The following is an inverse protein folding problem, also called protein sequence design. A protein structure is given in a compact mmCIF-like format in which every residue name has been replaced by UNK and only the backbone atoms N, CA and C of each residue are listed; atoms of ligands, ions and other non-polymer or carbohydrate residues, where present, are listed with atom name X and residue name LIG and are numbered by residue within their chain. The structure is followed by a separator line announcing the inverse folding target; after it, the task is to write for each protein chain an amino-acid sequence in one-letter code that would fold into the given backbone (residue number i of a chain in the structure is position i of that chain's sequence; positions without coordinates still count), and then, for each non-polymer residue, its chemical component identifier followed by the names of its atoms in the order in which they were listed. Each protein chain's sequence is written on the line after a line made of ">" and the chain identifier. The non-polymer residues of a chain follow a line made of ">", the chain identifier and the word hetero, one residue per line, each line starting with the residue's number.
data_IF_384491997498
#
_entry.id   IF_384491997498
#
_cell.length_a   1.000
_cell.length_b   1.000
_cell.length_c   1.000
_cell.angle_alpha   90.00
_cell.angle_beta   90.00
_cell.angle_gamma   90.00
#
_symmetry.space_group_name_H-M   'P 1'
#
loop_
_entity.id
_entity.type
_entity.pdbx_description
1 polymer ?
#
# COMPACT_ATOMS: atom_id res chain seq x y z
N UNK A 1 7.86 2.26 0.50
CA UNK A 1 7.41 1.90 -0.95
C UNK A 1 8.51 0.49 -1.24
N UNK A 2 8.34 -0.47 -0.83
CA UNK A 2 9.02 -1.69 -1.51
C UNK A 2 10.66 -1.38 -1.32
N UNK A 3 11.42 -2.27 -1.39
CA UNK A 3 13.25 -2.36 -1.24
C UNK A 3 13.12 -2.74 -2.53
N UNK A 4 14.66 -2.43 -2.79
CA UNK A 4 15.31 -2.38 -3.89
C UNK A 4 16.98 -2.94 -3.74
N UNK A 5 17.71 -4.12 -4.41
CA UNK A 5 18.98 -4.83 -3.84
C UNK A 5 19.91 -4.05 -4.63
N UNK A 6 19.73 -2.97 -5.75
CA UNK A 6 20.55 -2.34 -6.61
C UNK A 6 21.76 -1.77 -6.17
N UNK A 7 21.73 -1.40 -4.51
CA UNK A 7 22.89 -0.94 -4.15
C UNK A 7 23.79 -2.16 -3.20
N UNK A 8 22.94 -3.12 -2.86
CA UNK A 8 23.96 -4.40 -1.85
C UNK A 8 25.11 -4.58 -2.91
N UNK A 9 26.01 -4.15 -2.33
CA UNK A 9 27.63 -4.96 -2.63
C UNK A 9 28.03 -6.43 -2.56
N UNK A 10 27.25 -6.87 -1.34
CA UNK A 10 27.81 -8.21 -0.58
C UNK A 10 26.70 -9.31 -0.94
N UNK A 11 25.59 -9.38 -1.81
CA UNK A 11 24.61 -9.93 -1.82
C UNK A 11 24.21 -10.01 -3.79
N UNK A 12 24.68 -11.58 -4.18
CA UNK A 12 23.71 -11.50 -5.78
C UNK A 12 22.44 -12.32 -5.92
N UNK A 13 21.94 -12.12 -4.57
CA UNK A 13 20.57 -12.92 -4.51
C UNK A 13 19.18 -11.98 -4.04
N UNK A 14 18.26 -12.49 -4.24
CA UNK A 14 17.41 -12.07 -4.03
C UNK A 14 17.17 -12.50 -2.09
N UNK A 15 16.67 -11.24 -1.70
CA UNK A 15 15.90 -11.99 -0.34
C UNK A 15 15.17 -13.09 -0.33
N UNK A 16 14.90 -14.14 0.81
CA UNK A 16 13.81 -15.01 1.56
C UNK A 16 13.45 -14.73 2.40
N UNK A 17 12.90 -15.35 3.00
CA UNK A 17 12.37 -15.76 4.55
C UNK A 17 13.44 -15.82 5.47
N UNK A 18 14.28 -16.68 5.01
CA UNK A 18 15.82 -16.74 6.45
C UNK A 18 15.99 -15.79 6.41
N UNK A 19 16.38 -14.26 5.61
CA UNK A 19 17.27 -13.18 5.85
C UNK A 19 16.26 -12.51 6.84
N UNK A 20 14.60 -12.96 7.04
CA UNK A 20 13.60 -12.02 8.03
C UNK A 20 13.27 -12.90 9.42
N UNK A 21 13.24 -13.69 9.31
CA UNK A 21 12.36 -14.36 10.27
C UNK A 21 12.93 -14.57 11.44
N UNK A 22 14.70 -14.59 11.85
CA UNK A 22 15.27 -14.37 12.73
C UNK A 22 14.78 -12.74 13.47
N UNK A 23 14.74 -11.82 12.90
CA UNK A 23 14.29 -10.60 13.62
C UNK A 23 12.66 -9.98 13.37
N UNK A 24 12.12 -10.81 12.87
CA UNK A 24 10.15 -10.56 12.59
C UNK A 24 9.27 -11.38 13.73
N UNK A 25 10.05 -12.00 14.31
CA UNK A 25 9.65 -13.10 15.63
C UNK A 25 8.11 -13.52 14.74
N UNK A 26 7.25 -13.46 15.48
CA UNK A 26 6.23 -14.16 15.08
C UNK A 26 5.30 -13.03 14.97
N UNK A 27 6.02 -12.13 14.11
CA UNK A 27 4.91 -11.22 13.26
C UNK A 27 4.91 -11.08 11.51
N UNK A 28 3.75 -11.48 11.18
CA UNK A 28 3.22 -11.70 9.59
C UNK A 28 4.25 -10.82 8.69
N UNK A 29 5.02 -10.46 8.25
CA UNK A 29 5.82 -9.84 6.77
C UNK A 29 5.33 -9.90 5.61
N UNK A 30 4.76 -8.96 5.18
CA UNK A 30 4.52 -8.86 3.74
C UNK A 30 5.23 -7.31 2.81
N UNK A 31 6.37 -7.70 2.65
CA UNK A 31 7.14 -6.20 1.87
C UNK A 31 7.55 -6.46 0.40
N UNK A 32 6.51 -5.79 -0.56
CA UNK A 32 6.55 -5.43 -1.97
C UNK A 32 7.94 -5.64 -2.06
N UNK A 33 8.48 -5.47 -3.19
CA UNK A 33 9.75 -4.79 -4.05
C UNK A 33 9.12 -4.13 -4.37
N UNK A 34 10.35 -3.05 -4.99
CA UNK A 34 9.95 -1.86 -5.77
C UNK A 34 9.59 -1.85 -7.34
N UNK A 35 9.94 -2.96 -7.76
CA UNK A 35 9.66 -3.85 -9.06
C UNK A 35 7.88 -3.73 -9.64
N UNK A 36 7.18 -3.89 -7.95
CA UNK A 36 5.61 -3.63 -8.01
C UNK A 36 5.15 -5.23 -8.91
N UNK A 37 5.69 -6.20 -8.71
CA UNK A 37 5.58 -7.62 -9.34
C UNK A 37 6.25 -8.74 -8.33
N UNK A 38 6.77 -8.33 -7.71
CA UNK A 38 7.62 -9.18 -5.97
C UNK A 38 7.41 -8.73 -5.04
N UNK A 39 7.11 -9.66 -3.87
CA UNK A 39 7.13 -9.32 -2.84
C UNK A 39 8.12 -10.41 -2.00
N UNK A 40 8.78 -10.13 -0.69
CA UNK A 40 9.36 -10.91 0.02
C UNK A 40 8.13 -11.31 1.13
N UNK A 41 8.07 -12.68 1.71
CA UNK A 41 7.38 -12.65 2.96
C UNK A 41 7.83 -13.43 3.95
N UNK A 42 7.65 -13.86 5.42
CA UNK A 42 8.28 -14.55 6.02
C UNK A 42 7.83 -15.54 6.70
N UNK A 43 8.03 -16.66 6.81
CA UNK A 43 7.35 -17.83 7.52
C UNK A 43 6.04 -17.79 8.53
N UNK A 44 5.73 -16.57 9.32
CA UNK A 44 4.41 -16.51 9.97
C UNK A 44 3.76 -15.83 8.66
N UNK A 45 4.10 -15.21 7.86
CA UNK A 45 2.64 -14.88 6.88
C UNK A 45 2.56 -15.95 6.01
N UNK A 46 3.79 -17.04 5.16
CA UNK A 46 3.39 -18.07 4.85
C UNK A 46 2.33 -18.78 5.77
N UNK A 47 2.16 -19.16 7.24
CA UNK A 47 1.90 -20.08 7.90
C UNK A 47 -0.14 -19.41 8.12
N UNK A 48 0.00 -18.33 8.40
CA UNK A 48 -1.25 -17.85 7.92
C UNK A 48 -1.65 -17.45 6.96
N UNK A 49 -0.99 -17.60 5.91
CA UNK A 49 -1.88 -17.75 4.02
C UNK A 49 -1.96 -19.60 4.21
N UNK A 50 -1.66 -19.92 4.88
CA UNK A 50 -1.50 -21.65 4.71
C UNK A 50 -0.75 -22.25 3.53
N UNK A 51 0.47 -21.50 3.05
CA UNK A 51 1.37 -21.73 1.86
C UNK A 51 2.44 -22.83 2.72
N UNK A 52 2.17 -23.84 2.34
CA UNK A 52 3.38 -24.79 2.26
C UNK A 52 4.24 -25.60 0.92
N UNK A 53 4.71 -26.44 1.50
CA UNK A 53 5.66 -27.04 0.16
C UNK A 53 4.34 -27.62 -1.34
N UNK A 54 3.53 -28.00 -0.37
CA UNK A 54 2.15 -29.04 -1.30
C UNK A 54 1.36 -27.68 -2.17
N UNK A 55 1.28 -26.90 -1.96
CA UNK A 55 0.92 -25.82 -2.51
C UNK A 55 1.29 -25.28 -3.79
N UNK A 56 0.03 -25.68 -4.77
CA UNK A 56 0.75 -25.11 -5.89
C UNK A 56 0.69 -23.62 -6.64
N UNK A 57 1.38 -23.53 -7.26
CA UNK A 57 1.63 -21.65 -7.57
C UNK A 57 0.24 -21.46 -8.00
N UNK A 58 -0.31 -20.50 -7.74
CA UNK A 58 -1.21 -20.02 -8.69
C UNK A 58 -1.31 -18.66 -10.38
N UNK A 59 -2.43 -19.35 -10.70
CA UNK A 59 -2.51 -18.82 -12.57
C UNK A 59 -1.57 -17.40 -12.30
N UNK A 60 -0.81 -17.36 -13.15
CA UNK A 60 0.01 -15.72 -13.22
C UNK A 60 0.72 -15.63 -12.25
N UNK A 61 1.18 -16.83 -11.59
CA UNK A 61 1.92 -16.28 -10.48
C UNK A 61 2.58 -17.27 -9.51
N UNK A 62 3.85 -17.40 -8.80
CA UNK A 62 4.74 -18.10 -8.53
C UNK A 62 5.23 -18.12 -7.20
N UNK A 63 5.36 -19.06 -6.70
CA UNK A 63 6.24 -19.02 -5.11
C UNK A 63 7.65 -19.65 -5.29
N UNK A 64 8.29 -18.60 -5.15
CA UNK A 64 9.77 -19.25 -5.49
C UNK A 64 10.21 -20.49 -4.48
N UNK A 65 11.10 -21.39 -4.63
CA UNK A 65 10.93 -22.62 -3.85
C UNK A 65 12.48 -22.85 -3.78
N UNK A 66 12.94 -23.46 -2.24
CA UNK A 66 14.26 -23.83 -2.17
C UNK A 66 14.41 -25.57 -2.98
N UNK A 67 15.73 -26.17 -2.86
CA UNK A 67 15.74 -27.34 -3.47
C UNK A 67 15.28 -28.43 -3.18
N UNK A 68 14.77 -28.41 -1.98
CA UNK A 68 13.36 -29.14 -1.43
C UNK A 68 12.04 -29.29 -1.67
N UNK A 69 11.34 -28.10 -2.74
CA UNK A 69 10.33 -27.54 -2.93
C UNK A 69 9.62 -26.95 -1.87
N UNK A 70 10.36 -26.39 -1.10
CA UNK A 70 9.98 -25.35 -0.10
C UNK A 70 9.75 -24.26 -0.32
N UNK A 71 8.52 -23.18 0.20
CA UNK A 71 8.59 -21.85 -0.89
C UNK A 71 9.48 -21.14 0.00
N UNK A 72 10.22 -20.37 -0.34
CA UNK A 72 11.95 -19.55 0.66
C UNK A 72 11.00 -17.97 0.70
N UNK A 73 9.99 -17.82 0.45
CA UNK A 73 8.85 -16.58 0.86
C UNK A 73 9.13 -15.34 -0.50
N UNK A 74 10.35 -15.88 -1.59
CA UNK A 74 10.25 -14.89 -2.50
C UNK A 74 8.94 -15.12 -3.32
N UNK A 75 7.85 -13.92 -3.65
CA UNK A 75 6.65 -14.70 -4.10
C UNK A 75 6.71 -13.33 -5.39
N UNK A 76 5.83 -13.73 -6.70
CA UNK A 76 5.79 -13.51 -8.02
C UNK A 76 4.76 -13.05 -8.61
N UNK A 77 3.92 -11.90 -8.88
CA UNK A 77 2.72 -11.41 -9.67
C UNK A 77 1.13 -12.19 -8.68
N UNK A 78 0.81 -12.73 -9.36
CA UNK A 78 -0.57 -13.15 -8.63
C UNK A 78 -0.13 -14.36 -7.72
N UNK A 79 0.93 -14.38 -6.98
CA UNK A 79 0.84 -15.69 -5.54
C UNK A 79 1.53 -14.28 -4.15
N UNK A 80 1.68 -13.30 -4.67
CA UNK A 80 1.62 -11.83 -4.09
C UNK A 80 -0.42 -11.86 -3.55
N UNK A 81 -1.03 -11.83 -4.32
CA UNK A 81 -2.61 -11.80 -3.46
C UNK A 81 -2.96 -12.46 -2.69
N UNK A 82 -2.76 -13.88 -2.35
CA UNK A 82 -2.53 -14.86 -1.63
C UNK A 82 -2.07 -14.39 -0.27
N UNK A 83 -1.47 -13.43 0.19
CA UNK A 83 -0.55 -12.88 1.26
C UNK A 83 -1.13 -11.50 1.01
N UNK A 84 -1.76 -10.64 0.15
CA UNK A 84 -2.35 -9.56 0.46
C UNK A 84 -4.23 -9.53 0.65
N UNK A 85 -4.43 -10.87 0.74
CA UNK A 85 -6.07 -11.47 0.64
C UNK A 85 -6.29 -11.28 2.62
N UNK A 86 -5.16 -11.77 2.96
CA UNK A 86 -4.83 -12.49 4.86
C UNK A 86 -4.53 -10.66 5.18
N UNK A 87 -4.19 -9.53 4.53
CA UNK A 87 -4.02 -8.32 5.27
C UNK A 87 -5.31 -7.65 5.87
N UNK A 88 -5.33 -7.43 7.02
CA UNK A 88 -6.55 -6.79 7.19
C UNK A 88 -6.88 -5.64 7.09
N UNK A 89 -8.13 -5.61 6.59
CA UNK A 89 -8.22 -3.66 5.90
C UNK A 89 -8.10 -2.79 6.83
N UNK A 90 -7.60 -1.85 6.84
CA UNK A 90 -6.96 -0.35 7.06
C UNK A 90 -8.95 -0.12 7.50
N UNK A 91 -9.28 0.71 8.90
CA UNK A 91 -9.97 0.95 9.64
C UNK A 91 -10.31 2.48 9.10
N UNK A 92 -11.23 3.21 9.28
CA UNK A 92 -11.35 4.78 8.44
C UNK A 92 -10.79 5.70 9.70
N UNK A 93 -10.93 5.43 10.67
CA UNK A 93 -10.53 5.95 11.95
C UNK A 93 -8.77 5.91 12.00
N UNK A 94 -8.05 4.68 11.74
CA UNK A 94 -6.45 4.39 11.29
C UNK A 94 -6.03 5.28 9.95
N UNK A 95 -7.05 5.21 9.20
CA UNK A 95 -6.96 5.97 7.38
C UNK A 95 -6.86 7.43 8.09
N UNK A 96 -7.58 7.98 8.76
CA UNK A 96 -7.90 9.59 9.31
C UNK A 96 -6.75 9.40 9.85
N UNK A 97 -6.23 9.07 10.85
CA UNK A 97 -5.04 9.51 11.60
C UNK A 97 -3.91 9.36 10.73
N UNK A 98 -3.98 8.75 9.90
CA UNK A 98 -2.15 8.91 8.89
C UNK A 98 -2.89 10.00 8.15
N UNK A 99 -4.29 10.37 7.58
CA UNK A 99 -4.23 11.24 6.63
C UNK A 99 -3.80 13.08 7.69
N UNK A 100 -4.54 12.68 9.00
CA UNK A 100 -4.04 14.35 9.65
C UNK A 100 -2.58 14.24 9.66
N UNK A 101 -1.84 13.12 10.52
CA UNK A 101 -0.17 13.14 10.38
C UNK A 101 0.44 13.13 9.43
N UNK A 102 0.00 12.79 8.16
CA UNK A 102 0.50 13.65 6.70
C UNK A 102 0.55 14.72 6.70
N UNK A 103 -0.75 15.24 6.73
CA UNK A 103 -1.17 16.71 6.50
C UNK A 103 -0.22 17.59 7.46
N UNK A 104 -0.17 17.36 8.63
CA UNK A 104 0.71 18.51 9.81
C UNK A 104 2.07 17.93 9.16
N UNK A 105 2.69 16.81 8.94
CA UNK A 105 4.10 16.48 8.90
C UNK A 105 4.43 17.21 7.29
N UNK A 106 3.83 17.13 6.25
CA UNK A 106 4.08 18.03 4.57
C UNK A 106 4.14 20.05 5.63
N UNK A 107 3.07 20.31 6.25
CA UNK A 107 3.01 21.10 6.89
C UNK A 107 4.00 22.02 7.54
N UNK A 108 4.88 20.97 8.41
CA UNK A 108 5.64 21.62 9.39
C UNK A 108 7.04 21.43 8.15
N UNK A 109 7.01 20.95 7.45
CA UNK A 109 7.80 20.83 6.12
C UNK A 109 7.90 22.02 5.48
N UNK A 110 6.86 23.10 5.48
CA UNK A 110 6.92 24.20 4.43
C UNK A 110 5.60 23.87 3.27
N UNK A 111 5.36 23.08 3.42
CA UNK A 111 4.33 22.87 2.13
C UNK A 111 3.17 23.14 2.81
N UNK A 112 2.59 23.96 1.55
CA UNK A 112 1.31 24.74 1.60
C UNK A 112 0.18 24.16 0.90
N UNK A 113 0.55 22.91 -0.33
CA UNK A 113 -0.20 22.27 -1.00
C UNK A 113 0.77 21.34 -1.39
N UNK A 114 -0.58 19.33 -1.49
CA UNK A 114 0.07 18.60 -2.11
C UNK A 114 -0.90 18.16 -2.93
N UNK A 115 -1.11 17.26 -3.92
CA UNK A 115 -1.40 16.93 -4.77
C UNK A 115 -1.45 15.47 -4.68
N UNK A 116 -2.32 14.65 -4.80
CA UNK A 116 -2.89 13.34 -4.36
C UNK A 116 -3.47 12.65 -6.09
N UNK A 117 -2.84 12.03 -6.86
CA UNK A 117 -3.25 11.79 -7.95
C UNK A 117 -3.89 10.38 -8.22
N UNK A 118 -4.68 10.03 -7.01
CA UNK A 118 -5.19 8.51 -6.98
C UNK A 118 -5.67 8.51 -5.29
N UNK A 119 -6.85 9.07 -5.49
CA UNK A 119 -7.21 9.59 -3.97
C UNK A 119 -8.84 8.80 -4.26
N UNK A 120 -9.28 7.37 -3.58
CA UNK A 120 -10.30 7.04 -3.38
C UNK A 120 -11.93 7.67 -2.71
N UNK A 121 -12.54 7.58 -3.00
CA UNK A 121 -13.89 7.99 -2.81
C UNK A 121 -13.89 7.70 -1.11
N UNK A 122 -13.81 6.76 -0.50
CA UNK A 122 -13.38 6.93 1.09
C UNK A 122 -12.92 7.90 1.32
N UNK A 123 -11.59 8.00 1.23
CA UNK A 123 -10.61 9.14 1.21
C UNK A 123 -10.82 10.28 1.34
N UNK A 124 -11.91 10.92 0.22
CA UNK A 124 -12.38 12.09 0.05
C UNK A 124 -13.02 11.93 1.13
N UNK A 125 -14.19 11.07 1.56
CA UNK A 125 -14.79 11.21 2.65
C UNK A 125 -14.36 11.29 4.04
N UNK A 126 -13.00 11.21 4.16
CA UNK A 126 -12.22 11.17 5.11
C UNK A 126 -11.83 12.87 5.51
N UNK A 127 -11.00 12.96 3.95
CA UNK A 127 -10.69 14.50 4.35
C UNK A 127 -11.62 15.49 4.63
N UNK A 128 -12.75 15.21 4.28
CA UNK A 128 -13.97 16.00 4.28
C UNK A 128 -14.20 16.00 5.57
N UNK A 129 -14.61 15.26 6.43
CA UNK A 129 -14.53 15.06 8.09
C UNK A 129 -13.25 15.63 8.72
N UNK A 130 -12.01 15.66 8.11
CA UNK A 130 -10.81 16.27 8.36
C UNK A 130 -11.39 18.08 7.90
N UNK A 131 -11.65 18.33 7.33
CA UNK A 131 -11.58 19.66 6.79
C UNK A 131 -12.90 19.95 7.69
N UNK A 132 -13.97 19.45 8.04
CA UNK A 132 -15.06 19.91 8.86
C UNK A 132 -14.93 20.27 10.68
N UNK A 133 -13.59 19.14 10.54
CA UNK A 133 -13.18 19.49 12.29
C UNK A 133 -12.16 20.42 12.65
N UNK A 134 -11.85 21.20 10.83
CA UNK A 134 -10.68 22.23 10.89
C UNK A 134 -8.96 21.51 11.33
N UNK A 135 -8.95 20.75 10.82
CA UNK A 135 -7.99 19.73 10.64
C UNK A 135 -6.92 19.83 9.31
N UNK A 136 -7.20 20.54 8.71
CA UNK A 136 -6.54 21.02 7.45
C UNK A 136 -5.36 21.39 7.24
N UNK A 137 -4.02 20.85 7.68
CA UNK A 137 -2.98 21.42 7.94
C UNK A 137 -2.26 22.60 6.66
N UNK A 138 -3.03 21.83 5.21
CA UNK A 138 -2.59 22.84 4.06
C UNK A 138 -3.32 22.36 3.17
N UNK A 139 -3.45 22.85 2.11
CA UNK A 139 -4.10 22.46 1.11
C UNK A 139 -4.01 21.21 0.07
N UNK A 140 -4.98 20.71 -0.04
CA UNK A 140 -4.86 19.13 -1.22
C UNK A 140 -5.80 19.10 -2.27
N UNK A 141 -5.16 18.96 -3.09
CA UNK A 141 -5.66 18.70 -4.55
C UNK A 141 -6.28 17.40 -4.74
N UNK A 142 -7.02 16.56 -5.05
CA UNK A 142 -6.94 15.44 -5.47
C UNK A 142 -7.92 15.10 -6.78
N UNK A 143 -7.11 14.00 -7.56
CA UNK A 143 -7.87 13.22 -8.37
C UNK A 143 -8.29 11.71 -8.55
N UNK A 144 -9.08 11.84 -8.90
CA UNK A 144 -10.00 10.48 -8.81
C UNK A 144 -9.58 9.25 -9.04
N UNK A 145 -9.12 8.14 -9.03
CA UNK A 145 -8.82 6.67 -9.28
C UNK A 145 -9.69 6.31 -10.57
N UNK A 146 -8.93 6.08 -12.03
CA UNK A 146 -10.32 5.86 -13.07
C UNK A 146 -10.56 5.16 -13.07
N UNK A 147 -11.33 3.91 -12.01
CA UNK A 147 -11.76 2.75 -11.63
C UNK A 147 -12.80 3.56 -10.87
N UNK A 148 -12.85 4.74 -10.50
CA UNK A 148 -14.20 5.07 -9.47
C UNK A 148 -14.29 6.61 -10.50
N UNK A 149 -14.16 6.69 -11.67
CA UNK A 149 -14.10 7.99 -12.56
C UNK A 149 -15.70 8.37 -12.54
N UNK A 150 -16.71 6.68 -13.08
CA UNK A 150 -18.21 7.24 -13.01
C UNK A 150 -18.96 7.64 -11.79
N UNK A 151 -18.22 7.46 -10.63
CA UNK A 151 -18.75 8.17 -9.27
C UNK A 151 -18.48 10.21 -9.21
N UNK A 152 -16.92 10.00 -10.02
CA UNK A 152 -16.66 11.56 -10.15
C UNK A 152 -17.57 12.22 -11.21
N UNK A 153 -18.34 12.05 -12.31
CA UNK A 153 -19.22 12.31 -13.27
C UNK A 153 -20.41 12.60 -12.65
N UNK A 154 -20.78 11.51 -11.54
CA UNK A 154 -21.94 11.89 -11.13
C UNK A 154 -22.12 12.83 -10.19
N UNK A 155 -21.47 12.82 -9.33
CA UNK A 155 -20.99 14.02 -8.28
C UNK A 155 -20.29 14.99 -8.57
N UNK A 156 -19.93 15.47 -9.48
CA UNK A 156 -19.00 16.38 -10.12
C UNK A 156 -17.88 16.80 -9.33
N UNK A 157 -17.27 17.94 -9.59
CA UNK A 157 -16.36 18.47 -8.73
C UNK A 157 -16.50 19.02 -7.25
N UNK A 158 -16.06 18.64 -6.50
CA UNK A 158 -16.20 18.81 -5.06
C UNK A 158 -15.08 19.63 -4.46
N UNK A 159 -15.28 21.12 -4.18
CA UNK A 159 -14.57 22.20 -3.68
C UNK A 159 -14.82 22.32 -2.57
N UNK A 160 -14.10 23.02 -0.89
CA UNK A 160 -14.76 23.29 0.10
C UNK A 160 -14.49 24.81 0.05
N UNK A 161 -15.52 25.51 0.30
CA UNK A 161 -15.47 26.99 0.61
C UNK A 161 -14.35 28.10 0.77
N UNK A 162 -13.29 27.11 1.19
CA UNK A 162 -12.11 28.08 2.08
C UNK A 162 -11.23 27.37 1.00
N UNK A 163 -11.30 26.49 -0.49
CA UNK A 163 -9.85 26.10 -0.78
C UNK A 163 -9.22 25.03 -0.44
N UNK A 164 -9.60 24.76 0.68
CA UNK A 164 -8.49 23.46 1.71
C UNK A 164 -8.55 22.38 0.79
N UNK A 165 -9.38 21.87 0.23
CA UNK A 165 -9.87 20.48 0.13
C UNK A 165 -10.47 20.84 -1.52
N UNK A 166 -9.99 19.94 -2.76
CA UNK A 166 -10.62 20.49 -3.85
C UNK A 166 -10.25 18.90 -4.56
N UNK A 167 -11.22 18.53 -5.12
CA UNK A 167 -11.34 17.22 -6.06
C UNK A 167 -11.61 17.43 -7.66
N UNK A 168 -11.21 17.29 -8.53
CA UNK A 168 -11.59 18.40 -9.98
C UNK A 168 -11.07 17.21 -11.00
N UNK A 169 -10.15 16.10 -10.60
CA UNK A 169 -9.55 15.20 -11.93
C UNK A 169 -9.63 13.95 -11.69
N UNK A 170 -9.58 12.97 -13.19
CA UNK A 170 -9.40 11.79 -12.66
C UNK A 170 -8.50 11.48 -13.60
N UNK A 171 -7.21 10.59 -12.18
CA UNK A 171 -6.04 9.64 -12.89
C UNK A 171 -6.46 9.01 -13.86
N UNK A 172 -5.72 8.66 -14.74
CA UNK A 172 -5.49 7.60 -15.77
C UNK A 172 -4.42 6.94 -15.87
#
# INVERSE_FOLDING_TARGET
>A
RGWIEREWTDEERFLNKYDVDSFTENKPLFMPRADGVSALVNSKAMELAGVTRDTPDPEGGRFERDLDGTPNGYVLANAMNVFRAIIPEDTDAYLKDNLERGLRSNAALGWTQTQDAGMSYQLVGLMNQIHAEGNMAHRVYAAIPVSEAQQMIQRGRETTADDMFDVRGIKV
#
